data_IF_068077641331
#
_entry.id   IF_068077641331
#
_cell.length_a   1.000
_cell.length_b   1.000
_cell.length_c   1.000
_cell.angle_alpha   90.00
_cell.angle_beta   90.00
_cell.angle_gamma   90.00
#
_symmetry.space_group_name_H-M   'P 1'
#
loop_
_entity.id
_entity.type
_entity.pdbx_description
1 polymer ?
#
# COMPACT_ATOMS: atom_id res chain seq x y z
N UNK A 1 7.50 -26.03 22.21
CA UNK A 1 7.99 -26.03 20.95
C UNK A 1 6.46 -26.03 20.00
N UNK A 2 5.86 -25.14 19.84
CA UNK A 2 5.10 -24.59 18.87
C UNK A 2 5.60 -24.65 17.01
N UNK A 3 5.14 -25.98 16.78
CA UNK A 3 5.33 -25.89 15.48
C UNK A 3 4.11 -24.57 14.86
N UNK A 4 5.01 -24.10 14.44
CA UNK A 4 3.95 -22.53 13.41
C UNK A 4 3.48 -23.97 12.23
N UNK A 5 1.97 -24.18 11.66
CA UNK A 5 2.22 -25.02 10.80
C UNK A 5 2.26 -24.47 9.37
N UNK A 6 3.94 -24.08 8.88
CA UNK A 6 3.65 -23.60 7.54
C UNK A 6 2.61 -24.42 6.45
N UNK A 7 1.89 -23.88 5.85
CA UNK A 7 0.85 -24.15 4.87
C UNK A 7 1.89 -24.51 4.00
N UNK A 8 2.56 -25.78 3.29
CA UNK A 8 2.38 -26.53 2.15
C UNK A 8 2.60 -25.27 0.76
N UNK A 9 4.00 -24.69 0.29
CA UNK A 9 4.18 -23.56 -0.59
C UNK A 9 2.83 -24.33 -2.18
N UNK A 10 2.97 -25.55 -2.67
CA UNK A 10 1.86 -26.07 -3.37
C UNK A 10 0.52 -25.87 -2.97
N UNK A 11 0.05 -25.44 -1.45
CA UNK A 11 -1.48 -25.08 -1.39
C UNK A 11 -1.59 -23.87 -1.60
N UNK A 12 -0.75 -23.08 -1.25
CA UNK A 12 -0.31 -21.60 -1.14
C UNK A 12 -0.79 -21.18 -2.68
N UNK A 13 0.43 -21.95 -3.15
CA UNK A 13 0.21 -21.47 -4.71
C UNK A 13 -0.90 -21.52 -5.64
N UNK A 14 -1.73 -22.77 -5.14
CA UNK A 14 -3.15 -23.15 -5.67
C UNK A 14 -4.30 -22.03 -5.24
N UNK A 15 -3.87 -22.16 -3.81
CA UNK A 15 -4.95 -20.66 -3.39
C UNK A 15 -5.02 -19.63 -4.13
N UNK A 16 -3.30 -18.90 -4.29
CA UNK A 16 -3.39 -17.96 -4.95
C UNK A 16 -3.66 -17.74 -6.32
N UNK A 17 -3.68 -18.78 -6.76
CA UNK A 17 -3.66 -19.20 -8.21
C UNK A 17 -5.39 -18.66 -8.42
N UNK A 18 -6.49 -19.49 -7.75
CA UNK A 18 -7.95 -19.69 -7.41
C UNK A 18 -8.21 -18.16 -6.76
N UNK A 19 -7.39 -17.95 -6.27
CA UNK A 19 -8.20 -16.11 -5.76
C UNK A 19 -7.48 -14.91 -6.38
N UNK A 20 -6.89 -15.12 -7.16
CA UNK A 20 -6.87 -14.15 -8.45
C UNK A 20 -7.50 -14.67 -9.88
N UNK A 21 -7.92 -15.71 -10.17
CA UNK A 21 -8.93 -16.61 -10.98
C UNK A 21 -10.67 -15.74 -10.02
N UNK A 22 -10.70 -15.79 -9.06
CA UNK A 22 -11.55 -14.93 -8.22
C UNK A 22 -11.66 -13.40 -8.41
N UNK A 23 -11.18 -12.62 -8.61
CA UNK A 23 -10.81 -11.34 -8.78
C UNK A 23 -11.04 -11.07 -10.24
N UNK A 24 -12.82 -10.30 -10.14
CA UNK A 24 -13.12 -10.08 -11.22
C UNK A 24 -12.16 -9.14 -12.50
N UNK A 25 -11.36 -8.10 -11.78
CA UNK A 25 -10.79 -7.07 -12.32
C UNK A 25 -9.27 -7.88 -12.84
N UNK A 26 -8.82 -9.01 -13.00
CA UNK A 26 -7.53 -9.69 -13.51
C UNK A 26 -7.43 -10.90 -14.13
N UNK A 27 -6.90 -10.49 -15.03
CA UNK A 27 -6.99 -11.39 -16.38
C UNK A 27 -5.87 -12.80 -15.61
N UNK A 28 -6.21 -13.62 -15.24
CA UNK A 28 -5.48 -14.77 -14.16
C UNK A 28 -4.76 -15.49 -15.43
N UNK A 29 -5.18 -15.74 -16.73
CA UNK A 29 -4.58 -16.33 -17.46
C UNK A 29 -2.99 -15.87 -18.41
N UNK A 30 -2.95 -14.85 -17.98
CA UNK A 30 -1.43 -14.77 -18.09
C UNK A 30 -0.48 -14.13 -17.00
N UNK A 31 -1.00 -14.42 -15.91
CA UNK A 31 0.03 -14.73 -14.56
C UNK A 31 -0.13 -15.65 -14.23
N UNK A 32 1.63 -16.20 -13.79
CA UNK A 32 2.15 -17.16 -13.18
C UNK A 32 2.44 -16.91 -11.59
N UNK A 33 2.49 -17.82 -11.31
CA UNK A 33 2.24 -18.00 -9.48
C UNK A 33 3.68 -19.07 -9.35
N UNK A 34 4.49 -18.59 -8.43
CA UNK A 34 5.12 -19.75 -7.96
C UNK A 34 5.97 -19.37 -6.28
N UNK A 35 5.44 -20.53 -5.04
CA UNK A 35 5.63 -19.65 -3.79
C UNK A 35 6.97 -20.59 -3.79
N UNK A 36 7.70 -20.35 -2.29
CA UNK A 36 8.72 -20.21 -1.74
C UNK A 36 8.63 -19.62 -0.32
N UNK A 37 8.85 -20.98 0.88
CA UNK A 37 9.16 -20.41 2.09
C UNK A 37 7.84 -19.06 2.02
N UNK A 38 6.59 -19.43 1.77
CA UNK A 38 4.97 -19.10 2.01
C UNK A 38 5.45 -17.34 1.35
N UNK A 39 6.53 -17.43 0.29
CA UNK A 39 6.79 -15.93 -0.54
C UNK A 39 6.18 -16.63 -1.69
N UNK A 40 4.76 -15.49 -2.17
CA UNK A 40 4.24 -15.59 -3.65
C UNK A 40 5.20 -14.62 -4.17
N UNK A 41 5.55 -15.44 -5.87
CA UNK A 41 6.04 -14.47 -6.64
C UNK A 41 4.88 -14.60 -7.87
N UNK A 42 4.53 -13.82 -8.47
CA UNK A 42 3.59 -13.44 -9.87
C UNK A 42 4.23 -12.80 -10.90
N UNK A 43 4.50 -13.49 -11.99
CA UNK A 43 5.43 -13.43 -12.91
C UNK A 43 4.47 -13.00 -14.34
N UNK A 44 4.37 -12.58 -15.05
CA UNK A 44 3.82 -13.03 -16.61
C UNK A 44 3.21 -11.05 -16.94
N UNK A 45 1.87 -11.03 -17.53
CA UNK A 45 1.58 -9.67 -17.95
C UNK A 45 0.06 -9.34 -17.88
N UNK A 46 0.01 -7.94 -17.84
CA UNK A 46 -1.62 -7.87 -17.88
C UNK A 46 -1.93 -6.67 -18.25
N UNK A 47 -2.49 -6.18 -18.77
CA UNK A 47 -3.14 -4.97 -19.49
C UNK A 47 -3.00 -3.48 -19.04
N UNK A 48 -3.11 -3.30 -17.98
CA UNK A 48 -2.58 -2.37 -17.19
C UNK A 48 -2.41 -1.82 -15.99
N UNK A 49 -2.15 -0.95 -15.30
CA UNK A 49 -0.98 -0.76 -13.69
C UNK A 49 -2.33 -1.26 -12.86
N UNK A 50 -3.47 -0.72 -12.72
CA UNK A 50 -4.67 -1.01 -12.30
C UNK A 50 -4.96 -2.24 -11.98
N UNK A 51 -4.77 -3.25 -12.77
CA UNK A 51 -4.82 -4.90 -12.75
C UNK A 51 -3.60 -5.71 -12.34
N UNK A 52 -2.83 -4.60 -12.21
CA UNK A 52 -1.27 -5.69 -11.38
C UNK A 52 -1.44 -4.89 -10.37
N UNK A 53 -1.95 -3.86 -9.78
CA UNK A 53 -1.91 -3.43 -8.71
C UNK A 53 -2.88 -4.67 -7.31
N UNK A 54 -3.94 -4.98 -8.46
CA UNK A 54 -4.86 -6.07 -7.91
C UNK A 54 -4.67 -7.29 -8.01
N UNK A 55 -4.12 -7.86 -8.30
CA UNK A 55 -3.12 -9.25 -8.90
C UNK A 55 -2.01 -9.04 -7.61
N UNK A 56 -1.59 -8.22 -7.32
CA UNK A 56 -0.42 -8.25 -6.48
C UNK A 56 -1.52 -8.39 -4.62
N UNK A 57 -2.16 -7.52 -4.72
CA UNK A 57 -3.45 -7.44 -3.31
C UNK A 57 -3.86 -8.77 -3.47
N UNK A 58 -4.74 -9.00 -4.51
CA UNK A 58 -5.26 -10.75 -4.38
C UNK A 58 -4.42 -11.36 -3.89
N UNK A 59 -2.74 -11.86 -4.28
CA UNK A 59 -2.12 -12.51 -3.55
C UNK A 59 -2.08 -12.69 -1.94
N UNK A 60 -1.54 -11.33 -1.69
CA UNK A 60 -1.73 -10.55 -0.60
C UNK A 60 -2.61 -10.99 0.46
N UNK A 61 -3.83 -11.43 0.07
CA UNK A 61 -4.92 -11.24 0.99
C UNK A 61 -5.13 -13.26 1.41
N UNK A 62 -4.73 -13.77 0.87
CA UNK A 62 -4.49 -15.28 0.53
C UNK A 62 -3.93 -15.73 2.41
N UNK A 63 -3.99 -16.13 2.81
CA UNK A 63 -3.92 -16.52 4.19
C UNK A 63 -2.44 -17.58 4.26
N UNK A 64 -1.60 -17.00 4.64
CA UNK A 64 -0.02 -18.03 4.84
C UNK A 64 0.91 -17.34 3.78
N UNK A 65 0.52 -16.36 2.64
CA UNK A 65 1.16 -15.50 2.18
C UNK A 65 2.08 -14.79 2.75
N UNK A 66 3.22 -14.15 2.93
CA UNK A 66 4.37 -13.35 4.08
C UNK A 66 4.51 -12.09 3.10
N UNK A 67 5.07 -12.57 2.05
CA UNK A 67 5.45 -11.53 1.12
C UNK A 67 5.10 -11.95 -0.74
N UNK A 68 4.63 -10.81 -1.03
CA UNK A 68 4.60 -11.20 -2.66
C UNK A 68 5.34 -10.11 -3.67
N UNK A 69 5.92 -10.86 -4.21
CA UNK A 69 7.47 -10.25 -5.12
C UNK A 69 6.85 -10.47 -6.62
N UNK A 70 7.15 -9.13 -6.82
CA UNK A 70 6.36 -8.55 -8.46
C UNK A 70 7.48 -8.56 -9.27
N UNK A 71 6.82 -9.90 -10.30
CA UNK A 71 7.14 -9.89 -11.31
C UNK A 71 6.51 -9.21 -12.88
N UNK A 72 5.50 -8.77 -13.03
CA UNK A 72 3.95 -8.80 -13.41
C UNK A 72 4.77 -7.32 -14.54
N UNK A 73 4.76 -7.51 -15.59
CA UNK A 73 4.95 -6.59 -16.60
C UNK A 73 3.25 -6.31 -16.63
N UNK A 74 3.34 -4.68 -17.28
CA UNK A 74 2.36 -4.02 -17.87
C UNK A 74 2.30 -4.10 -19.77
N UNK A 75 1.20 -4.68 -20.28
CA UNK A 75 1.85 -4.82 -21.77
C UNK A 75 0.97 -3.72 -22.19
N UNK A 76 1.35 -2.70 -22.95
CA UNK A 76 0.38 -1.61 -23.24
C UNK A 76 0.32 -2.13 -25.40
N UNK A 77 -0.83 -1.98 -26.19
CA UNK A 77 -1.49 -1.94 -26.81
C UNK A 77 -0.82 -0.91 -27.56
N UNK A 78 -0.88 -1.23 -29.01
CA UNK A 78 -0.23 0.22 -30.25
C UNK A 78 -0.50 1.37 -30.32
N UNK A 79 -1.50 2.00 -29.15
CA UNK A 79 -1.92 3.51 -29.36
C UNK A 79 -1.65 3.70 -27.59
N UNK A 80 -0.27 3.99 -27.75
CA UNK A 80 -0.27 4.43 -26.29
C UNK A 80 0.42 5.85 -25.99
N UNK A 81 -0.23 6.70 -24.99
CA UNK A 81 0.36 7.78 -24.80
C UNK A 81 1.96 7.87 -24.37
N UNK A 82 2.94 8.77 -24.75
CA UNK A 82 3.98 8.99 -24.79
C UNK A 82 4.46 9.93 -23.37
N UNK A 83 5.42 9.55 -22.83
CA UNK A 83 5.22 9.66 -21.74
C UNK A 83 5.68 11.38 -21.77
N UNK A 84 5.77 12.39 -22.56
CA UNK A 84 5.28 13.94 -22.22
C UNK A 84 3.93 14.22 -22.28
N UNK A 85 3.16 12.96 -23.23
CA UNK A 85 1.43 13.30 -22.58
C UNK A 85 0.90 12.58 -21.45
N UNK A 86 1.41 11.70 -20.93
CA UNK A 86 1.34 11.04 -19.99
C UNK A 86 1.56 12.18 -18.56
N UNK A 87 2.68 12.83 -18.56
CA UNK A 87 3.22 13.64 -17.93
C UNK A 87 1.77 15.16 -17.57
N UNK A 88 1.66 14.92 -18.97
CA UNK A 88 0.52 16.21 -19.41
C UNK A 88 -0.74 16.38 -18.19
N UNK A 89 -1.63 14.62 -18.83
CA UNK A 89 -2.46 14.11 -18.25
C UNK A 89 -2.56 14.07 -16.55
N UNK A 90 -1.33 13.71 -16.58
CA UNK A 90 -1.20 13.40 -14.69
C UNK A 90 -1.24 15.23 -13.95
N UNK A 91 -0.46 16.15 -14.50
CA UNK A 91 -0.64 17.39 -14.24
C UNK A 91 -2.29 17.52 -14.18
N UNK A 92 -2.72 17.42 -15.31
CA UNK A 92 -4.42 18.14 -15.06
C UNK A 92 -5.43 17.15 -14.40
N UNK A 93 -4.78 16.25 -13.61
CA UNK A 93 -5.53 15.18 -12.77
C UNK A 93 -5.25 15.93 -11.66
N UNK A 94 -3.86 16.46 -11.13
CA UNK A 94 -3.86 17.71 -9.85
C UNK A 94 -4.51 18.58 -10.26
N UNK A 95 -4.50 19.40 -11.21
CA UNK A 95 -5.02 20.69 -11.12
C UNK A 95 -6.81 20.79 -10.77
N UNK A 96 -7.59 19.49 -11.21
CA UNK A 96 -8.91 19.23 -11.51
C UNK A 96 -8.94 18.75 -9.96
N UNK A 97 -8.19 17.89 -9.29
CA UNK A 97 -8.52 17.53 -7.93
C UNK A 97 -7.81 18.41 -6.56
N UNK A 98 -7.54 19.57 -7.09
CA UNK A 98 -6.49 20.20 -5.80
C UNK A 98 -7.81 20.27 -4.13
N UNK A 99 -8.82 19.46 -3.90
CA UNK A 99 -9.44 20.01 -2.67
C UNK A 99 -8.34 18.94 -2.05
N UNK A 100 -7.81 17.78 -2.16
CA UNK A 100 -7.11 17.08 -1.06
C UNK A 100 -5.77 17.01 -1.26
N UNK A 101 -5.23 16.99 -2.32
CA UNK A 101 -3.64 17.57 -2.66
C UNK A 101 -3.39 18.70 -2.47
N UNK A 102 -2.68 19.46 -2.05
CA UNK A 102 -2.00 21.00 -2.16
C UNK A 102 -1.88 21.38 -3.29
N UNK A 103 -2.18 22.72 -3.76
CA UNK A 103 -2.16 22.95 -5.26
C UNK A 103 -0.61 23.18 -5.29
N UNK A 104 0.48 22.96 -6.09
CA UNK A 104 2.00 23.05 -6.09
C UNK A 104 2.81 22.33 -5.36
N UNK A 105 2.18 21.34 -4.46
CA UNK A 105 2.81 20.61 -3.80
C UNK A 105 3.49 19.16 -4.01
N UNK A 106 3.09 18.93 -5.37
CA UNK A 106 3.15 17.66 -6.04
C UNK A 106 4.17 18.18 -7.27
N UNK A 107 5.30 17.31 -7.73
CA UNK A 107 5.78 17.40 -9.38
C UNK A 107 5.36 16.13 -9.80
N UNK A 108 5.06 15.94 -11.06
CA UNK A 108 5.64 14.65 -11.63
C UNK A 108 6.09 14.74 -12.98
N UNK A 109 6.56 13.28 -13.09
CA UNK A 109 7.61 12.81 -14.22
C UNK A 109 7.48 11.53 -14.83
N UNK A 110 7.54 11.53 -15.92
CA UNK A 110 6.86 9.91 -16.34
C UNK A 110 8.16 9.69 -17.26
N UNK A 111 9.16 8.78 -17.05
CA UNK A 111 9.94 7.97 -17.82
C UNK A 111 9.94 6.49 -18.28
N UNK A 112 9.79 5.87 -19.58
CA UNK A 112 9.29 4.35 -19.67
C UNK A 112 7.90 4.27 -19.18
N UNK A 113 7.40 4.85 -19.37
CA UNK A 113 5.71 4.94 -18.50
C UNK A 113 5.46 4.61 -17.14
N UNK A 114 6.51 4.97 -16.39
CA UNK A 114 6.69 5.03 -14.77
C UNK A 114 6.48 6.26 -14.61
N UNK A 115 5.51 6.47 -14.15
CA UNK A 115 5.31 8.05 -13.22
C UNK A 115 5.74 7.82 -11.91
N UNK A 116 6.53 9.08 -11.76
CA UNK A 116 7.04 9.49 -10.55
C UNK A 116 6.69 10.77 -9.36
N UNK A 117 6.20 10.96 -8.85
CA UNK A 117 5.46 11.73 -7.90
C UNK A 117 6.69 12.25 -7.16
N UNK A 118 6.99 13.86 -7.10
CA UNK A 118 8.32 14.06 -6.15
C UNK A 118 7.21 15.13 -5.22
N UNK A 119 7.49 15.69 -3.83
CA UNK A 119 7.16 17.09 -3.31
C UNK A 119 6.82 16.36 -1.94
N UNK A 120 6.15 17.28 -1.46
CA UNK A 120 5.93 17.41 0.10
C UNK A 120 4.58 17.69 0.62
N UNK A 121 3.85 16.99 1.33
CA UNK A 121 2.70 16.94 1.82
C UNK A 121 2.46 17.14 3.26
N UNK A 122 1.28 17.68 3.83
CA UNK A 122 1.77 17.42 5.47
C UNK A 122 0.88 16.11 6.12
N UNK A 123 0.39 15.43 5.00
CA UNK A 123 -1.05 13.97 5.36
C UNK A 123 -0.34 13.17 4.51
N UNK A 124 -0.23 11.52 5.07
CA UNK A 124 -0.43 10.85 4.86
C UNK A 124 -1.32 10.04 3.30
N UNK A 125 -2.60 10.40 4.24
CA UNK A 125 -3.91 10.75 3.08
C UNK A 125 -3.47 11.23 1.67
N UNK A 126 -2.83 12.61 2.16
CA UNK A 126 -2.57 13.10 0.66
C UNK A 126 -1.16 12.43 -0.50
N UNK A 127 -0.59 12.05 0.52
CA UNK A 127 0.71 11.20 -0.45
C UNK A 127 -0.26 9.37 -0.91
N UNK A 128 -1.28 9.00 -0.60
CA UNK A 128 -1.85 7.89 -1.06
C UNK A 128 -2.80 8.51 -2.25
N UNK A 129 -4.09 9.67 -1.85
CA UNK A 129 -4.41 10.22 -2.76
C UNK A 129 -3.52 10.98 -4.29
N UNK A 130 -2.62 11.46 -4.00
CA UNK A 130 -2.05 11.68 -5.29
C UNK A 130 -1.23 10.89 -5.77
N UNK A 131 -0.53 9.23 -5.61
CA UNK A 131 -1.08 7.81 -5.82
C UNK A 131 -1.60 7.46 -6.69
N UNK A 132 -3.15 7.60 -5.91
CA UNK A 132 -4.57 7.13 -6.44
C UNK A 132 -4.66 7.42 -7.61
N UNK A 133 -4.80 9.13 -7.62
CA UNK A 133 -5.69 9.72 -8.71
C UNK A 133 -4.72 10.14 -10.23
N UNK A 134 -3.20 9.26 -10.41
CA UNK A 134 -2.48 8.75 -11.63
C UNK A 134 -2.71 7.43 -11.70
N UNK A 135 -2.55 6.66 -10.73
CA UNK A 135 -2.46 4.92 -11.09
C UNK A 135 -3.72 4.46 -11.79
N UNK A 136 -4.64 5.30 -12.31
CA UNK A 136 -6.02 4.89 -13.04
C UNK A 136 -5.33 5.50 -15.07
N UNK A 137 -4.14 6.09 -14.80
CA UNK A 137 -3.93 6.69 -16.34
C UNK A 137 -3.99 5.82 -16.78
N UNK A 138 -4.26 5.67 -18.63
CA UNK A 138 -4.09 4.57 -19.41
C UNK A 138 -2.52 5.18 -20.02
N UNK A 139 -2.15 3.97 -20.09
CA UNK A 139 -0.52 3.80 -20.45
C UNK A 139 0.72 3.93 -19.42
N UNK A 140 0.10 4.20 -18.27
CA UNK A 140 1.33 3.98 -17.34
C UNK A 140 1.38 2.39 -16.89
N UNK A 141 2.63 2.08 -16.57
CA UNK A 141 3.60 0.96 -16.15
C UNK A 141 3.56 0.71 -14.47
N UNK A 142 3.85 1.90 -13.84
CA UNK A 142 4.14 1.98 -12.29
C UNK A 142 3.88 3.60 -12.33
N UNK A 143 3.72 3.35 -10.61
CA UNK A 143 4.21 5.08 -9.99
C UNK A 143 4.54 4.89 -8.90
N UNK A 144 5.87 5.56 -8.69
CA UNK A 144 6.96 5.95 -8.09
C UNK A 144 6.64 6.51 -7.07
N UNK A 145 6.24 6.68 -5.72
CA UNK A 145 5.58 7.94 -4.87
C UNK A 145 6.78 8.31 -4.25
N UNK A 146 7.17 9.58 -4.50
CA UNK A 146 8.31 9.58 -3.73
C UNK A 146 8.20 11.26 -3.10
N UNK A 147 6.90 11.40 -2.52
CA UNK A 147 6.25 12.67 -2.04
C UNK A 147 7.00 12.00 -0.28
N UNK A 148 7.83 13.34 -0.18
CA UNK A 148 7.68 13.26 1.55
C UNK A 148 6.59 14.02 2.55
N UNK A 149 6.68 13.41 3.63
CA UNK A 149 6.06 13.79 4.50
C UNK A 149 6.10 15.12 5.39
N UNK A 150 5.53 16.37 5.44
CA UNK A 150 6.07 17.90 5.82
C UNK A 150 4.97 18.10 7.53
N UNK A 151 4.79 17.93 7.90
CA UNK A 151 3.38 17.77 8.94
C UNK A 151 3.67 19.87 9.31
N UNK A 152 2.48 20.24 9.45
CA UNK A 152 2.84 21.67 9.37
C UNK A 152 2.95 21.73 11.09
N UNK A 153 2.26 21.16 11.70
CA UNK A 153 2.79 21.08 12.88
C UNK A 153 2.73 19.38 13.70
N UNK A 154 3.78 19.41 15.10
CA UNK A 154 4.24 18.27 15.24
C UNK A 154 3.36 18.51 16.78
N UNK A 155 2.91 17.30 17.24
CA UNK A 155 2.38 17.15 18.91
C UNK A 155 3.58 16.66 19.65
N UNK A 156 4.08 17.15 20.67
CA UNK A 156 5.18 16.54 21.83
C UNK A 156 4.73 14.80 21.81
N UNK A 157 5.40 13.93 21.73
CA UNK A 157 5.59 12.53 21.72
C UNK A 157 4.71 12.08 22.41
N UNK A 158 4.41 12.34 23.70
CA UNK A 158 3.69 11.93 24.59
C UNK A 158 2.26 12.30 24.47
N UNK A 159 2.03 13.50 23.78
CA UNK A 159 0.99 13.60 23.59
C UNK A 159 -0.21 12.87 21.86
N UNK A 160 0.84 12.84 21.00
CA UNK A 160 0.38 11.98 19.89
C UNK A 160 0.54 10.16 20.65
N UNK A 161 1.37 9.94 21.39
CA UNK A 161 0.81 8.39 21.64
C UNK A 161 -0.13 8.50 22.39
N UNK A 162 -0.40 9.68 23.35
CA UNK A 162 -2.06 9.12 24.22
C UNK A 162 -3.37 9.03 23.50
N UNK A 163 -2.87 10.05 22.01
CA UNK A 163 -4.16 10.61 20.81
C UNK A 163 -4.04 9.29 20.04
N UNK A 164 -2.81 8.58 19.81
CA UNK A 164 -2.52 7.65 18.61
C UNK A 164 -3.32 6.12 19.94
N UNK A 165 -3.34 6.09 20.92
CA UNK A 165 -3.56 5.01 22.25
C UNK A 165 -5.14 4.94 22.36
N UNK A 166 -5.83 6.20 22.18
CA UNK A 166 -7.22 6.85 22.48
C UNK A 166 -7.80 6.15 21.44
N UNK A 167 -7.13 6.73 20.24
CA UNK A 167 -7.97 6.39 18.60
C UNK A 167 -8.19 4.70 18.43
N UNK A 168 -7.41 4.29 18.76
CA UNK A 168 -6.73 3.04 18.49
C UNK A 168 -8.13 1.99 19.48
N UNK A 169 -8.51 2.53 21.13
CA UNK A 169 -8.94 1.93 22.14
C UNK A 169 -10.71 2.40 21.40
N UNK A 170 -10.61 3.29 20.70
CA UNK A 170 -11.98 3.65 20.29
C UNK A 170 -12.61 2.71 19.33
N UNK A 171 -11.47 2.38 18.35
CA UNK A 171 -11.72 1.48 16.83
C UNK A 171 -11.66 0.56 17.08
N UNK A 172 -10.90 -0.53 18.24
CA UNK A 172 -10.73 -1.66 18.58
C UNK A 172 -10.27 -1.75 19.94
N UNK A 173 -11.38 -1.80 20.42
CA UNK A 173 -11.54 -1.72 22.11
C UNK A 173 -11.39 -2.95 22.51
N UNK A 174 -11.47 -4.03 22.14
CA UNK A 174 -10.79 -5.21 22.43
C UNK A 174 -9.11 -5.74 22.07
N UNK A 175 -8.71 -5.32 21.31
CA UNK A 175 -7.14 -5.85 20.88
C UNK A 175 -6.57 -4.97 21.17
N UNK A 176 -7.01 -3.20 21.47
CA UNK A 176 -6.29 -2.40 22.11
C UNK A 176 -4.84 -2.72 23.25
N UNK A 177 -5.60 -2.86 23.95
CA UNK A 177 -5.06 -3.69 25.23
C UNK A 177 -3.97 -4.22 24.79
N UNK A 178 -3.86 -4.99 23.38
CA UNK A 178 -2.42 -5.72 23.35
C UNK A 178 -1.68 -5.12 22.22
N UNK A 179 -1.82 -4.01 22.19
CA UNK A 179 -1.28 -2.85 21.09
C UNK A 179 -0.36 -1.97 22.23
N UNK A 180 0.77 -2.03 22.05
CA UNK A 180 1.96 -1.27 22.52
C UNK A 180 1.90 0.07 21.19
N UNK A 181 2.27 0.97 21.90
CA UNK A 181 2.52 2.48 21.11
C UNK A 181 3.53 3.15 20.84
N UNK A 182 4.88 3.21 20.53
CA UNK A 182 6.44 4.10 21.21
C UNK A 182 5.97 5.30 20.14
N UNK A 183 6.22 6.35 20.39
CA UNK A 183 6.82 7.35 19.11
C UNK A 183 8.11 8.13 19.93
N UNK A 184 8.71 7.68 19.03
CA UNK A 184 10.16 8.75 18.80
C UNK A 184 10.27 10.00 17.40
N UNK A 185 10.10 11.37 18.14
CA UNK A 185 9.96 12.25 17.43
C UNK A 185 8.09 12.26 16.38
N UNK A 186 8.32 12.01 15.27
CA UNK A 186 7.41 11.86 14.20
C UNK A 186 7.48 10.21 13.85
N UNK A 187 7.67 9.42 14.28
CA UNK A 187 7.83 7.77 14.31
C UNK A 187 7.19 7.38 15.20
N UNK A 188 6.20 6.23 14.76
CA UNK A 188 5.32 5.73 15.27
C UNK A 188 5.85 4.58 15.53
N UNK A 189 6.17 3.51 16.47
CA UNK A 189 6.01 1.81 16.53
C UNK A 189 4.96 1.51 16.68
N UNK A 190 4.38 0.37 16.37
CA UNK A 190 3.44 -0.50 16.99
C UNK A 190 3.39 -1.66 17.07
N UNK A 191 3.69 -2.46 18.36
CA UNK A 191 3.93 -3.71 18.88
C UNK A 191 2.93 -4.41 19.72
N UNK A 192 2.89 -5.35 19.51
CA UNK A 192 2.31 -6.26 20.15
C UNK A 192 1.22 -7.40 19.49
N UNK A 193 0.51 -7.97 19.88
CA UNK A 193 -0.48 -9.24 19.23
C UNK A 193 -2.13 -8.90 18.59
N UNK A 194 -2.00 -9.07 17.31
CA UNK A 194 -3.30 -8.62 17.24
C UNK A 194 -4.22 -9.96 16.27
N UNK A 195 -5.12 -10.96 16.28
CA UNK A 195 -5.65 -12.08 15.12
C UNK A 195 -5.89 -12.02 14.11
N UNK A 196 -5.80 -10.86 13.42
CA UNK A 196 -5.95 -10.86 12.11
C UNK A 196 -5.11 -9.58 11.70
N UNK A 197 -4.88 -9.95 10.47
CA UNK A 197 -4.26 -8.78 9.47
C UNK A 197 -4.64 -7.60 8.78
N UNK A 198 -6.21 -7.86 9.09
CA UNK A 198 -7.26 -6.57 9.18
C UNK A 198 -7.22 -5.92 10.35
N UNK A 199 -7.20 -6.23 11.39
CA UNK A 199 -6.82 -5.73 12.42
C UNK A 199 -5.39 -5.06 12.67
N UNK A 200 -4.59 -5.57 12.79
CA UNK A 200 -2.48 -4.91 11.98
C UNK A 200 -2.91 -4.10 11.04
N UNK A 201 -3.93 -3.94 10.23
CA UNK A 201 -3.57 -2.27 9.10
C UNK A 201 -4.65 -1.28 9.33
N UNK A 202 -5.82 -2.00 10.27
CA UNK A 202 -6.24 -0.89 11.10
C UNK A 202 -5.53 -0.30 11.79
N UNK A 203 -4.87 -1.00 12.75
CA UNK A 203 -4.17 -0.39 14.12
C UNK A 203 -3.12 1.06 13.06
N UNK A 204 -2.63 0.27 12.27
CA UNK A 204 -1.43 1.36 11.59
C UNK A 204 -2.43 2.57 10.69
N UNK A 205 -3.17 2.45 10.06
CA UNK A 205 -4.09 3.24 9.67
C UNK A 205 -4.61 4.06 10.81
N UNK A 206 -4.87 3.96 11.99
CA UNK A 206 -4.91 4.73 13.34
C UNK A 206 -4.26 5.27 13.10
N UNK A 207 -2.83 4.79 13.00
CA UNK A 207 -1.52 5.77 13.61
C UNK A 207 -1.29 6.70 12.55
N UNK A 208 -1.64 6.52 11.62
CA UNK A 208 -1.09 7.50 10.16
C UNK A 208 -2.23 8.84 10.47
N UNK A 209 -3.71 8.84 11.10
CA UNK A 209 -4.43 9.69 11.31
C UNK A 209 -3.82 10.65 12.09
N UNK A 210 -2.59 10.24 12.93
CA UNK A 210 -2.75 11.24 14.09
C UNK A 210 -1.56 12.77 13.39
N UNK A 211 -2.30 13.76 13.60
CA UNK A 211 -1.00 14.55 13.49
C UNK A 211 0.30 14.85 13.57
N UNK A 212 1.30 14.91 12.52
CA UNK A 212 2.01 15.09 12.91
C UNK A 212 3.46 13.93 12.50
N UNK A 213 2.42 12.69 12.30
CA UNK A 213 3.24 11.27 11.80
C UNK A 213 4.01 11.32 10.53
N UNK A 214 4.90 10.92 10.61
CA UNK A 214 5.77 10.46 9.10
C UNK A 214 6.03 9.44 8.96
N UNK A 215 6.26 8.60 9.94
CA UNK A 215 6.59 7.08 9.60
C UNK A 215 5.44 6.23 10.50
N UNK A 216 5.12 5.13 10.13
CA UNK A 216 4.47 3.90 11.03
C UNK A 216 5.35 3.20 10.64
N UNK A 217 5.96 2.24 12.25
CA UNK A 217 7.06 0.78 12.02
C UNK A 217 6.16 -0.17 12.63
N UNK A 218 5.13 -0.91 12.04
CA UNK A 218 4.34 -2.17 12.60
C UNK A 218 5.00 -3.51 12.31
N UNK A 219 5.23 -3.62 13.63
CA UNK A 219 5.81 -4.94 14.06
C UNK A 219 4.69 -5.77 14.56
N UNK A 220 3.50 -5.66 15.11
CA UNK A 220 2.83 -6.18 15.13
C UNK A 220 2.62 -8.12 14.84
N UNK A 221 2.61 -8.99 15.41
CA UNK A 221 2.39 -10.60 15.31
C UNK A 221 0.87 -10.67 15.14
N UNK A 222 0.71 -11.63 14.39
CA UNK A 222 -0.57 -12.45 14.10
C UNK A 222 -0.22 -13.21 15.54
N UNK A 223 -1.45 -13.57 16.23
CA UNK A 223 -1.76 -14.62 16.73
C UNK A 223 -2.50 -15.78 16.04
N UNK A 224 -1.89 -16.50 16.43
CA UNK A 224 -2.39 -18.17 15.62
C UNK A 224 -4.01 -18.70 15.86
#
# INVERSE_FOLDING_TARGET
>A
MTHTQHRPDHQLRTDVTEELAWTPSVNAEEIGVSVTDGQATLSGYVGTYPEKEEALRAATRVHGVTVTADKIAVRHGHDVPGDADLTREAMLVFDRRSVVVPKDSVQVEVRDHVLTLRGAVPWQFQREAARNAVAGLPGISGVRNLISLRPSATAAPAEMQAKITAALTRHMPEQSRYVEVGVDGTQVTLTGDVPTAAERRSAEQTAWFAPGVTAVDNRMTLTD
#
